data_IF_007702021489
#
_entry.id   IF_007702021489
#
_cell.length_a   1.000
_cell.length_b   1.000
_cell.length_c   1.000
_cell.angle_alpha   90.00
_cell.angle_beta   90.00
_cell.angle_gamma   90.00
#
_symmetry.space_group_name_H-M   'P 1'
#
loop_
_entity.id
_entity.type
_entity.pdbx_description
1 polymer ?
#
# COMPACT_ATOMS: atom_id res chain seq x y z
N UNK A 1 16.39 -20.37 4.68
CA UNK A 1 15.40 -19.08 4.31
C UNK A 1 15.70 -19.61 2.94
N UNK A 2 13.88 -18.64 1.93
CA UNK A 2 14.14 -18.79 0.71
C UNK A 2 14.80 -17.74 -0.15
N UNK A 3 15.58 -17.84 -1.05
CA UNK A 3 16.23 -16.60 -1.73
C UNK A 3 15.04 -15.31 -1.76
N UNK A 4 15.69 -14.13 -1.56
CA UNK A 4 14.69 -13.22 -2.06
C UNK A 4 14.41 -12.97 -4.04
N UNK A 5 13.20 -13.04 -3.97
CA UNK A 5 12.52 -12.92 -5.36
C UNK A 5 12.91 -11.89 -6.68
N UNK A 6 13.70 -12.14 -7.80
CA UNK A 6 14.03 -10.72 -8.35
C UNK A 6 12.13 -9.74 -8.95
N UNK A 7 12.85 -8.97 -9.16
CA UNK A 7 11.64 -7.61 -9.71
C UNK A 7 10.23 -8.15 -10.93
N UNK A 8 11.09 -9.05 -11.70
CA UNK A 8 10.51 -9.39 -13.25
C UNK A 8 9.29 -10.52 -12.08
N UNK A 9 9.59 -11.40 -11.10
CA UNK A 9 9.03 -12.55 -10.54
C UNK A 9 7.93 -12.30 -9.68
N UNK A 10 7.89 -11.14 -9.45
CA UNK A 10 7.12 -10.61 -8.89
C UNK A 10 5.23 -10.41 -8.90
N UNK A 11 4.72 -11.36 -8.14
CA UNK A 11 3.21 -11.76 -8.17
C UNK A 11 2.51 -10.79 -6.88
N UNK A 12 1.65 -10.55 -6.97
CA UNK A 12 0.83 -9.78 -6.28
C UNK A 12 0.59 -10.60 -4.75
N UNK A 13 0.09 -12.04 -5.15
CA UNK A 13 -0.31 -12.68 -3.95
C UNK A 13 1.00 -13.17 -3.49
N UNK A 14 2.22 -13.36 -3.73
CA UNK A 14 2.91 -14.01 -3.33
C UNK A 14 4.58 -12.73 -3.16
N UNK A 15 4.35 -11.71 -3.61
CA UNK A 15 5.41 -10.72 -3.35
C UNK A 15 5.37 -10.08 -1.92
N UNK A 16 6.24 -10.04 -0.87
CA UNK A 16 6.32 -9.99 0.40
C UNK A 16 7.13 -8.81 0.95
N UNK A 17 6.97 -7.91 2.05
CA UNK A 17 7.61 -6.77 2.50
C UNK A 17 9.64 -7.50 2.28
N UNK A 18 9.96 -8.48 2.52
CA UNK A 18 11.43 -9.29 2.45
C UNK A 18 12.29 -9.25 1.10
N UNK A 19 10.72 -9.47 -0.24
CA UNK A 19 11.73 -9.82 -1.27
C UNK A 19 11.72 -8.14 -1.33
N UNK A 20 10.96 -7.25 -1.62
CA UNK A 20 11.05 -5.79 -1.61
C UNK A 20 12.40 -5.14 -0.99
N UNK A 21 12.62 -5.43 0.44
CA UNK A 21 13.79 -5.59 1.23
C UNK A 21 15.26 -5.30 0.64
N UNK A 22 15.00 -6.39 -0.07
CA UNK A 22 16.53 -7.06 -0.83
C UNK A 22 16.55 -6.13 -2.14
N UNK A 23 15.79 -5.06 -2.20
CA UNK A 23 16.22 -4.38 -3.82
C UNK A 23 15.91 -2.88 -3.10
N UNK A 24 17.17 -2.17 -2.38
CA UNK A 24 17.13 -0.82 -1.38
C UNK A 24 16.43 0.34 -1.76
N UNK A 25 16.43 -0.16 -3.43
CA UNK A 25 16.01 1.12 -4.37
C UNK A 25 14.46 1.44 -4.86
N UNK A 26 13.72 0.19 -4.24
CA UNK A 26 12.35 0.23 -4.32
C UNK A 26 11.90 0.89 -3.04
N UNK A 27 10.69 1.50 -3.00
CA UNK A 27 9.67 2.38 -1.80
C UNK A 27 8.33 1.86 -2.07
N UNK A 28 7.34 1.66 -1.20
CA UNK A 28 6.27 1.61 -1.02
C UNK A 28 5.59 2.96 -1.06
N UNK A 29 4.38 3.00 -1.88
CA UNK A 29 3.67 4.34 -2.46
C UNK A 29 2.23 3.89 -2.27
N UNK A 30 1.58 4.28 -1.34
CA UNK A 30 0.22 4.31 -1.30
C UNK A 30 -1.01 5.50 -1.76
N UNK A 31 -2.25 5.40 -2.79
CA UNK A 31 -2.56 6.55 -2.55
C UNK A 31 -3.80 6.20 -1.92
N UNK A 32 -4.23 7.48 -0.89
CA UNK A 32 -5.72 7.34 -0.40
C UNK A 32 -6.71 8.22 -1.45
N UNK A 33 -7.54 6.80 -1.41
CA UNK A 33 -8.86 7.31 -2.49
C UNK A 33 -9.79 8.23 -1.49
N UNK A 34 -9.99 8.44 -0.39
CA UNK A 34 -10.84 9.24 0.14
C UNK A 34 -9.62 10.66 -0.04
N UNK A 35 -8.93 11.14 0.68
CA UNK A 35 -8.37 12.67 0.85
C UNK A 35 -7.47 12.75 -0.34
N UNK A 36 -6.95 12.16 -1.27
CA UNK A 36 -5.91 11.46 -2.07
C UNK A 36 -4.45 12.40 -1.47
N UNK A 37 -4.20 11.92 -0.56
CA UNK A 37 -2.96 11.56 0.09
C UNK A 37 -1.71 10.80 -0.44
N UNK A 38 -1.11 10.87 -1.39
CA UNK A 38 0.12 10.41 -1.64
C UNK A 38 0.89 9.86 -0.14
N UNK A 39 1.77 8.26 0.25
CA UNK A 39 2.34 8.37 1.11
C UNK A 39 3.75 7.10 0.67
N UNK A 40 4.83 7.77 0.52
CA UNK A 40 5.76 7.01 -0.12
C UNK A 40 6.31 6.57 1.26
N UNK A 41 7.06 5.36 1.47
CA UNK A 41 7.62 4.97 2.63
C UNK A 41 8.72 3.68 2.52
N UNK A 42 9.69 3.23 2.78
CA UNK A 42 10.49 2.29 2.54
C UNK A 42 9.78 1.04 3.72
N UNK A 43 10.18 -0.09 2.96
CA UNK A 43 9.47 -1.10 3.57
C UNK A 43 9.98 -1.92 4.84
N UNK A 44 11.34 -0.88 5.19
CA UNK A 44 12.15 -1.46 6.74
C UNK A 44 10.70 -0.69 7.90
N UNK A 45 9.88 -0.10 7.23
CA UNK A 45 8.98 0.25 8.38
C UNK A 45 7.48 -0.62 8.43
N UNK A 46 7.43 -1.48 7.71
CA UNK A 46 6.55 -2.42 7.78
C UNK A 46 7.64 -3.41 8.46
N UNK A 47 7.34 -3.58 9.61
CA UNK A 47 8.13 -4.59 10.92
C UNK A 47 8.01 -6.08 10.83
N UNK A 48 8.62 -6.52 11.55
CA UNK A 48 8.86 -8.11 11.04
C UNK A 48 8.30 -8.64 11.16
N UNK A 49 7.04 -8.52 11.87
CA UNK A 49 5.80 -9.73 11.85
C UNK A 49 5.16 -9.71 10.41
N UNK A 50 5.35 -8.41 9.42
CA UNK A 50 4.56 -8.53 8.29
C UNK A 50 5.30 -8.86 7.11
N UNK A 51 6.72 -8.84 7.71
CA UNK A 51 8.27 -9.26 6.60
C UNK A 51 7.81 -10.59 5.86
N UNK A 52 7.15 -11.16 6.11
CA UNK A 52 6.46 -12.69 5.43
C UNK A 52 5.30 -12.53 5.05
N UNK A 53 4.46 -11.26 4.90
CA UNK A 53 2.97 -11.76 4.32
C UNK A 53 3.03 -10.91 3.14
N UNK A 54 1.80 -11.62 2.65
CA UNK A 54 2.03 -10.79 0.67
C UNK A 54 1.68 -9.84 1.10
N UNK A 55 2.30 -8.64 0.26
CA UNK A 55 1.92 -7.29 0.12
C UNK A 55 0.01 -7.08 -0.05
N UNK A 56 -0.21 -7.70 -0.43
CA UNK A 56 -1.76 -7.66 -1.14
C UNK A 56 -2.51 -8.05 -0.13
N UNK A 57 -2.25 -8.95 0.56
CA UNK A 57 -3.01 -9.24 2.16
C UNK A 57 -2.92 -8.40 3.69
N UNK A 58 -2.26 -6.52 2.54
CA UNK A 58 -1.52 -5.98 3.91
C UNK A 58 -3.28 -4.90 4.47
N UNK A 59 -3.27 -4.34 5.41
CA UNK A 59 -4.53 -3.67 5.28
C UNK A 59 -3.97 -1.89 6.03
N UNK A 60 -3.80 -0.92 5.01
CA UNK A 60 -3.45 0.21 4.76
C UNK A 60 -4.61 1.57 4.97
N UNK A 61 -4.57 1.41 6.45
CA UNK A 61 -5.38 2.95 6.71
C UNK A 61 -4.99 4.04 6.79
N UNK A 62 -5.64 5.39 6.40
CA UNK A 62 -4.94 6.37 6.31
C UNK A 62 -5.21 7.03 7.56
N UNK A 63 -4.74 7.85 8.07
CA UNK A 63 -4.80 8.52 9.32
C UNK A 63 -5.53 9.66 8.97
N UNK A 64 -5.85 10.28 8.20
CA UNK A 64 -6.09 11.26 8.04
C UNK A 64 -7.89 11.37 7.80
N UNK A 65 -7.83 10.29 7.02
CA UNK A 65 -9.92 10.36 6.45
C UNK A 65 -9.93 9.28 7.42
N UNK A 66 -9.39 8.12 7.74
CA UNK A 66 -9.74 6.63 7.89
C UNK A 66 -10.08 5.89 6.68
N UNK A 67 -10.10 5.72 5.60
CA UNK A 67 -10.16 5.39 4.07
C UNK A 67 -8.89 4.33 4.30
N UNK A 68 -9.55 3.01 3.92
CA UNK A 68 -8.50 2.15 3.41
C UNK A 68 -7.90 2.08 1.92
N UNK A 69 -6.60 1.68 1.94
CA UNK A 69 -6.40 1.63 0.46
C UNK A 69 -6.41 0.48 0.20
N UNK A 70 -6.91 0.48 -0.93
CA UNK A 70 -7.44 -0.39 -2.70
C UNK A 70 -6.32 -0.78 -3.20
N UNK A 71 -5.00 -0.38 -3.40
CA UNK A 71 -3.88 -0.23 -4.18
C UNK A 71 -2.86 0.10 -3.42
N UNK A 72 -1.47 -0.54 -3.62
CA UNK A 72 -0.66 0.32 -3.45
C UNK A 72 0.18 0.02 -5.11
N UNK A 73 1.97 0.95 -5.32
CA UNK A 73 2.76 0.60 -5.99
C UNK A 73 3.93 0.40 -5.06
N UNK A 74 4.91 -0.25 -5.79
CA UNK A 74 6.59 -0.39 -5.81
C UNK A 74 6.87 0.56 -6.99
N UNK A 75 7.58 1.48 -5.95
CA UNK A 75 8.65 2.22 -7.20
C UNK A 75 9.93 2.55 -6.89
N UNK A 76 10.59 2.31 -8.07
CA UNK A 76 11.81 2.32 -7.81
C UNK A 76 11.98 3.83 -8.21
N UNK A 77 13.19 4.10 -7.39
CA UNK A 77 13.93 5.46 -7.65
C UNK A 77 15.54 4.95 -8.39
N UNK A 78 15.42 6.00 -9.53
CA UNK A 78 16.82 5.78 -10.17
C UNK A 78 16.97 7.59 -10.11
N UNK A 79 18.38 7.71 -10.57
CA UNK A 79 18.63 9.12 -10.27
C UNK A 79 17.94 9.92 -10.99
N UNK A 80 17.73 10.96 -10.70
CA UNK A 80 16.00 11.76 -11.13
C UNK A 80 15.04 11.29 -11.98
N UNK A 81 14.56 10.34 -11.63
CA UNK A 81 13.34 9.67 -11.59
C UNK A 81 12.42 8.65 -11.04
N UNK A 82 10.94 8.58 -10.17
CA UNK A 82 10.92 7.29 -9.92
C UNK A 82 9.63 6.94 -10.64
N UNK A 83 10.06 5.63 -10.90
CA UNK A 83 9.73 4.65 -11.84
C UNK A 83 8.61 3.73 -11.34
N UNK A 84 7.21 3.37 -11.39
CA UNK A 84 6.07 2.34 -11.05
C UNK A 84 6.87 1.05 -11.31
N UNK A 85 7.40 0.28 -10.48
CA UNK A 85 7.75 -0.93 -11.67
C UNK A 85 6.66 -2.16 -11.39
N UNK A 86 6.18 -2.09 -9.65
CA UNK A 86 4.35 -3.31 -9.74
C UNK A 86 3.89 -2.17 -9.04
N UNK A 87 2.48 -3.31 -9.59
CA UNK A 87 1.49 -2.75 -8.94
C UNK A 87 0.28 -3.62 -8.23
N UNK A 88 0.01 -3.59 -6.97
CA UNK A 88 -0.39 -4.85 -6.21
C UNK A 88 -2.52 -3.93 -5.73
N UNK A 89 -3.10 -4.24 -6.40
CA UNK A 89 -4.48 -4.83 -5.98
C UNK A 89 -4.81 -5.25 -4.53
N UNK A 90 -4.80 -4.50 -3.50
CA UNK A 90 -5.00 -4.59 -2.08
C UNK A 90 -6.32 -5.73 -1.81
N UNK A 91 -6.12 -6.86 -1.80
CA UNK A 91 -7.38 -7.64 -1.49
C UNK A 91 -6.95 -8.06 0.03
N UNK A 92 -7.04 -7.24 1.04
CA UNK A 92 -7.22 -7.62 2.53
C UNK A 92 -7.96 -8.71 2.99
N UNK A 93 -7.77 -9.39 4.12
CA UNK A 93 -9.35 -10.34 4.56
C UNK A 93 -10.30 -9.09 5.48
N UNK A 94 -11.15 -9.02 4.79
CA UNK A 94 -12.15 -7.61 5.60
C UNK A 94 -12.87 -8.75 6.99
N UNK A 95 -13.36 -8.37 7.54
CA UNK A 95 -14.66 -8.71 9.12
C UNK A 95 -15.57 -7.65 8.53
N UNK A 96 -16.52 -8.28 9.39
CA UNK A 96 -17.57 -7.33 9.31
C UNK A 96 -17.36 -5.91 9.59
N UNK A 97 -16.63 -5.45 10.90
CA UNK A 97 -16.49 -4.59 11.60
C UNK A 97 -15.31 -3.75 10.29
N UNK A 98 -14.29 -4.13 9.88
CA UNK A 98 -13.64 -3.50 8.91
C UNK A 98 -14.33 -2.66 7.78
N UNK A 99 -15.64 -3.74 7.04
CA UNK A 99 -16.16 -3.21 6.29
C UNK A 99 -17.06 -2.20 6.13
N UNK A 100 -17.95 -2.28 7.94
CA UNK A 100 -18.46 -1.10 8.15
C UNK A 100 -17.54 0.32 8.09
N UNK A 101 -16.65 0.09 8.89
CA UNK A 101 -15.72 1.13 8.94
C UNK A 101 -15.11 2.07 7.89
N UNK A 102 -14.69 1.24 6.73
CA UNK A 102 -14.34 1.67 5.13
C UNK A 102 -15.83 2.70 4.41
N UNK A 103 -17.33 1.77 4.70
CA UNK A 103 -18.44 1.95 3.80
C UNK A 103 -18.39 3.35 4.73
N UNK A 104 -18.27 3.51 6.11
CA UNK A 104 -18.38 4.71 7.09
C UNK A 104 -17.90 5.71 6.45
N UNK A 105 -15.92 5.56 6.46
CA UNK A 105 -15.20 6.63 6.02
C UNK A 105 -15.47 6.66 4.82
N UNK A 106 -15.77 6.29 3.29
CA UNK A 106 -16.47 7.05 2.03
C UNK A 106 -17.47 7.66 2.04
N UNK A 107 -18.61 6.93 2.96
CA UNK A 107 -19.76 7.94 2.91
C UNK A 107 -19.21 9.38 3.33
N UNK A 108 -18.34 9.29 4.73
CA UNK A 108 -17.54 11.00 5.41
C UNK A 108 -17.14 11.86 3.83
N UNK A 109 -16.42 10.80 3.32
CA UNK A 109 -15.16 11.72 2.43
C UNK A 109 -16.22 12.00 1.30
N UNK A 110 -17.28 11.42 0.93
CA UNK A 110 -18.28 11.59 -0.33
C UNK A 110 -19.28 13.08 -0.05
N UNK A 111 -19.56 12.87 1.45
CA UNK A 111 -20.24 13.89 2.28
C UNK A 111 -19.16 15.38 2.07
N UNK A 112 -18.30 15.31 2.41
CA UNK A 112 -17.23 16.16 2.79
C UNK A 112 -16.68 17.11 1.17
N UNK A 113 -17.15 18.28 0.91
CA UNK A 113 -16.97 18.83 0.13
C UNK A 113 -15.85 19.76 0.66
N UNK A 114 -14.74 20.12 0.19
CA UNK A 114 -13.98 21.06 0.88
C UNK A 114 -14.36 22.47 0.29
N UNK A 115 -14.04 22.97 1.78
CA UNK A 115 -14.54 24.38 1.21
C UNK A 115 -13.44 25.14 0.74
N UNK A 116 -14.32 26.03 -0.47
CA UNK A 116 -13.32 26.77 -1.35
C UNK A 116 -12.63 25.98 -2.90
N UNK A 117 -13.95 25.55 -3.62
CA UNK A 117 -13.12 26.16 -5.17
C UNK A 117 -14.47 26.98 -5.26
#
# INVERSE_FOLDING_TARGET
MPAPKAIGEWKPETVTPRDVIAHPDVSITVHCEGCRMIVGFNVFKLGMRLADTPLQRLRLRCQRCGVYASAMTLDRARVGQIEAVFKIDLKPVWDDGHAEAQARALKRQRAWRPPGI
#
